data_IF_610035022857
#
_entry.id   IF_610035022857
#
_cell.length_a   1.000
_cell.length_b   1.000
_cell.length_c   1.000
_cell.angle_alpha   90.00
_cell.angle_beta   90.00
_cell.angle_gamma   90.00
#
_symmetry.space_group_name_H-M   'P 1'
#
loop_
_entity.id
_entity.type
_entity.pdbx_description
1 polymer ?
#
# COMPACT_ATOMS: atom_id res chain seq x y z
N UNK A 1 22.14 18.87 -17.35
CA UNK A 1 21.45 19.36 -16.75
C UNK A 1 20.16 18.53 -17.15
N UNK A 2 19.27 17.84 -15.74
CA UNK A 2 18.01 17.24 -16.10
C UNK A 2 17.30 18.40 -15.65
N UNK A 3 16.27 18.55 -16.56
CA UNK A 3 15.35 19.30 -16.56
C UNK A 3 14.47 19.33 -15.33
N UNK A 4 14.65 20.48 -14.40
CA UNK A 4 13.96 20.24 -12.97
C UNK A 4 12.10 19.84 -13.19
N UNK A 5 11.44 19.14 -13.14
CA UNK A 5 10.12 18.87 -13.34
C UNK A 5 9.38 20.37 -13.02
N UNK A 6 8.78 20.93 -13.26
CA UNK A 6 7.69 22.34 -12.81
C UNK A 6 6.54 21.08 -11.84
N UNK A 7 6.76 21.54 -10.90
CA UNK A 7 5.32 21.18 -9.71
C UNK A 7 3.92 21.54 -11.37
N UNK A 8 3.00 20.35 -10.90
CA UNK A 8 2.11 20.74 -11.62
C UNK A 8 1.26 21.28 -10.69
N UNK A 9 0.77 22.40 -11.49
CA UNK A 9 0.02 23.44 -10.53
C UNK A 9 -1.63 22.63 -9.83
N UNK A 10 -1.85 22.73 -8.73
CA UNK A 10 -2.75 22.42 -7.92
C UNK A 10 -4.31 22.32 -8.71
N UNK A 11 -4.65 21.48 -9.19
CA UNK A 11 -6.11 21.63 -9.19
C UNK A 11 -7.38 21.77 -8.77
N UNK A 12 -7.67 23.12 -9.23
CA UNK A 12 -8.52 24.01 -8.21
C UNK A 12 -9.82 23.47 -7.57
N UNK A 13 -9.80 23.78 -6.25
CA UNK A 13 -11.11 23.19 -6.00
C UNK A 13 -12.21 22.72 -6.68
N UNK A 14 -13.41 21.90 -6.57
CA UNK A 14 -14.52 21.78 -7.08
C UNK A 14 -15.56 21.11 -6.43
N UNK A 15 -17.03 22.16 -6.58
CA UNK A 15 -18.32 21.67 -5.50
C UNK A 15 -18.59 21.00 -6.05
N UNK A 16 -19.34 20.22 -4.97
CA UNK A 16 -19.70 18.54 -4.82
C UNK A 16 -21.14 18.83 -5.65
N UNK A 17 -21.88 17.78 -5.51
CA UNK A 17 -23.39 17.72 -6.14
C UNK A 17 -24.43 17.93 -4.57
N UNK A 18 -23.58 18.29 -3.38
CA UNK A 18 -24.38 18.83 -2.18
C UNK A 18 -24.16 20.23 -1.99
N UNK A 19 -22.98 21.09 -3.13
CA UNK A 19 -22.83 22.55 -2.95
C UNK A 19 -21.67 22.80 -1.75
N UNK A 20 -21.21 21.64 -1.93
CA UNK A 20 -19.80 21.56 -1.06
C UNK A 20 -18.24 21.68 -1.42
N UNK A 21 -17.70 22.67 -1.28
CA UNK A 21 -16.15 23.29 -2.12
C UNK A 21 -15.13 21.42 -1.41
N UNK A 22 -14.54 21.16 -2.58
CA UNK A 22 -13.43 20.20 -2.28
C UNK A 22 -12.39 20.26 -2.88
N UNK A 23 -11.60 19.28 -1.97
CA UNK A 23 -9.86 19.73 -3.14
C UNK A 23 -10.23 18.16 -3.68
N UNK A 24 -9.45 18.89 -5.10
CA UNK A 24 -9.31 17.80 -5.96
C UNK A 24 -8.15 16.79 -5.53
N UNK A 25 -8.57 15.59 -5.69
CA UNK A 25 -7.91 14.32 -5.37
C UNK A 25 -6.54 13.52 -6.37
N UNK A 26 -6.60 14.89 -7.33
CA UNK A 26 -5.76 14.86 -8.32
C UNK A 26 -5.17 15.88 -8.74
N UNK A 27 -3.73 15.91 -9.22
CA UNK A 27 -2.80 15.31 -9.39
C UNK A 27 -2.23 14.45 -7.27
N UNK A 28 -1.61 13.19 -7.76
CA UNK A 28 -1.21 12.63 -6.73
C UNK A 28 0.37 13.17 -6.43
N UNK A 29 1.21 13.36 -5.31
CA UNK A 29 2.54 14.02 -5.04
C UNK A 29 3.56 12.72 -4.42
N UNK A 30 4.86 12.20 -5.32
CA UNK A 30 5.17 11.13 -4.63
C UNK A 30 5.56 11.55 -2.71
N UNK A 31 5.60 11.26 -2.01
CA UNK A 31 6.11 11.59 -1.23
C UNK A 31 7.63 11.00 -0.17
N UNK A 32 7.35 9.79 -0.59
CA UNK A 32 8.67 8.98 -0.21
C UNK A 32 8.94 8.00 -1.47
N UNK A 33 10.44 7.73 -1.78
CA UNK A 33 10.57 6.56 -2.55
C UNK A 33 11.71 6.37 -1.91
N UNK A 34 11.81 4.79 -2.10
CA UNK A 34 12.91 3.76 -1.34
C UNK A 34 13.03 2.92 -2.66
N UNK A 35 14.30 2.95 -2.82
CA UNK A 35 14.91 2.24 -4.06
C UNK A 35 14.48 2.43 -5.39
N UNK A 36 14.25 1.78 -6.58
CA UNK A 36 14.07 2.05 -7.89
C UNK A 36 12.42 2.26 -8.44
N UNK A 37 11.94 3.33 -9.24
CA UNK A 37 10.62 2.94 -9.46
C UNK A 37 10.31 4.10 -10.60
N UNK A 38 9.32 3.72 -11.45
CA UNK A 38 9.31 4.49 -12.77
C UNK A 38 7.67 4.85 -12.57
N UNK A 39 8.05 6.29 -13.25
CA UNK A 39 6.25 6.75 -14.09
C UNK A 39 6.07 6.50 -15.04
N UNK A 40 5.24 5.89 -15.46
CA UNK A 40 4.50 5.67 -16.82
C UNK A 40 3.74 6.64 -17.44
N UNK A 41 3.91 7.47 -18.46
CA UNK A 41 2.42 8.61 -18.83
C UNK A 41 1.25 7.72 -19.61
N UNK A 42 0.31 8.17 -20.12
CA UNK A 42 -0.65 7.55 -20.65
C UNK A 42 0.21 6.81 -22.02
N UNK A 43 1.18 6.99 -22.60
CA UNK A 43 1.21 6.24 -23.84
C UNK A 43 2.40 5.06 -23.38
N UNK A 44 2.47 5.28 -22.10
CA UNK A 44 3.47 4.05 -21.48
C UNK A 44 4.71 4.34 -21.36
N UNK A 45 5.25 5.32 -21.82
CA UNK A 45 6.71 5.99 -21.67
C UNK A 45 7.49 5.99 -20.42
N UNK A 46 8.16 5.49 -20.31
CA UNK A 46 8.45 5.08 -19.02
C UNK A 46 9.96 5.99 -18.21
N UNK A 47 9.44 6.77 -17.33
CA UNK A 47 10.37 7.88 -16.92
C UNK A 47 10.83 7.33 -15.00
N UNK A 48 12.45 7.83 -14.61
CA UNK A 48 12.73 7.39 -13.46
C UNK A 48 11.85 8.64 -12.57
N UNK A 49 11.03 7.70 -11.11
CA UNK A 49 10.51 8.59 -10.43
C UNK A 49 11.18 8.94 -9.42
N UNK A 50 11.25 9.99 -8.99
CA UNK A 50 11.53 10.84 -8.27
C UNK A 50 10.77 11.40 -6.62
N UNK A 51 11.02 11.48 -5.64
CA UNK A 51 10.67 12.16 -4.39
C UNK A 51 10.00 13.43 -4.77
N UNK A 52 8.76 13.73 -4.68
CA UNK A 52 8.04 15.16 -5.01
C UNK A 52 7.72 15.33 -7.03
N UNK A 53 8.15 14.10 -7.50
CA UNK A 53 7.02 14.37 -8.54
C UNK A 53 6.17 13.97 -8.71
N UNK A 54 4.91 14.25 -9.44
CA UNK A 54 3.47 14.54 -9.65
C UNK A 54 3.10 13.56 -10.60
N UNK A 55 2.19 12.95 -9.86
CA UNK A 55 1.30 11.40 -10.79
C UNK A 55 0.07 11.81 -10.88
N UNK A 56 -0.28 12.32 -12.11
CA UNK A 56 -1.52 12.81 -12.79
C UNK A 56 -2.83 11.90 -13.43
N UNK A 57 -3.84 12.31 -14.28
CA UNK A 57 -4.90 11.10 -14.21
C UNK A 57 -4.28 10.17 -15.31
N UNK A 58 -4.68 8.99 -15.49
CA UNK A 58 -4.24 7.89 -16.83
C UNK A 58 -2.63 7.74 -16.93
N UNK A 59 -1.49 8.31 -15.76
CA UNK A 59 -0.37 8.02 -15.62
C UNK A 59 0.06 6.97 -14.11
N UNK A 60 0.51 5.92 -14.96
CA UNK A 60 0.88 4.80 -13.60
C UNK A 60 2.17 4.90 -13.18
N UNK A 61 2.46 4.09 -11.48
CA UNK A 61 3.78 4.33 -11.00
C UNK A 61 3.87 2.02 -10.73
N UNK A 62 4.97 2.26 -10.94
CA UNK A 62 5.93 0.90 -11.23
C UNK A 62 6.80 0.88 -9.92
N UNK A 63 6.99 0.11 -9.20
CA UNK A 63 8.11 -0.59 -8.27
C UNK A 63 8.86 -1.46 -8.45
N UNK A 64 10.49 -1.29 -8.34
CA UNK A 64 11.14 -2.55 -8.24
C UNK A 64 10.76 -3.94 -7.34
N UNK A 65 11.42 -4.83 -7.38
CA UNK A 65 11.56 -5.74 -6.26
C UNK A 65 11.73 -5.30 -5.00
N UNK A 66 12.86 -4.33 -4.97
CA UNK A 66 13.36 -3.80 -3.92
C UNK A 66 13.25 -2.02 -3.41
N UNK A 67 11.89 -2.27 -4.14
CA UNK A 67 11.17 -0.49 -3.87
C UNK A 67 9.77 0.10 -3.02
N UNK A 68 9.83 1.04 -2.48
CA UNK A 68 8.86 1.68 -1.78
C UNK A 68 8.19 2.81 -2.51
N UNK A 69 7.24 3.13 -2.64
CA UNK A 69 6.27 4.29 -3.03
C UNK A 69 5.64 5.15 -2.40
N UNK A 70 5.43 6.13 -1.28
CA UNK A 70 4.20 6.55 -0.38
C UNK A 70 3.74 7.69 -1.85
N UNK A 71 2.06 8.05 -2.10
CA UNK A 71 2.19 8.76 -2.66
C UNK A 71 0.73 9.45 -1.52
N UNK A 72 1.43 10.97 -1.73
CA UNK A 72 -0.22 11.87 -1.19
C UNK A 72 -0.82 12.36 -2.54
N UNK A 73 -2.18 11.73 -2.59
CA UNK A 73 -3.67 12.16 -3.05
C UNK A 73 -3.59 13.83 -2.75
N UNK A 74 -4.44 14.23 -3.62
CA UNK A 74 -4.97 15.97 -3.50
C UNK A 74 -5.70 16.05 -2.43
N UNK A 75 -6.95 14.86 -1.97
CA UNK A 75 -7.80 14.32 -1.20
C UNK A 75 -7.65 14.27 0.32
N UNK A 76 -5.76 14.56 0.62
CA UNK A 76 -5.44 13.87 1.45
C UNK A 76 -5.32 12.38 1.90
N UNK A 77 -5.17 11.69 1.49
CA UNK A 77 -5.77 10.13 0.99
C UNK A 77 -4.23 9.76 0.82
N UNK A 78 -3.63 8.51 1.34
CA UNK A 78 -2.46 8.25 1.17
C UNK A 78 -2.56 6.82 0.37
N UNK A 79 -1.07 6.41 -0.38
CA UNK A 79 -1.27 4.98 -0.86
C UNK A 79 0.18 4.84 -0.97
N UNK A 80 0.75 3.53 -0.37
CA UNK A 80 1.91 2.87 -0.07
C UNK A 80 1.87 1.39 -1.54
N UNK A 81 2.93 2.18 -1.82
CA UNK A 81 2.80 0.88 -2.92
C UNK A 81 4.26 -0.40 -2.59
N UNK A 82 4.15 -1.15 -1.85
CA UNK A 82 5.37 -2.50 -1.69
C UNK A 82 5.79 -2.74 -2.91
N UNK A 83 6.89 -3.50 -3.28
CA UNK A 83 7.93 -3.87 -3.81
C UNK A 83 6.83 -4.66 -4.87
N UNK A 84 7.45 -5.04 -6.15
CA UNK A 84 6.44 -5.57 -7.26
C UNK A 84 5.38 -4.77 -7.52
N UNK A 85 4.93 -3.65 -7.27
CA UNK A 85 3.99 -3.37 -7.39
C UNK A 85 3.17 -1.93 -8.46
N UNK A 86 2.26 -2.12 -9.47
CA UNK A 86 1.89 -1.65 -10.86
C UNK A 86 0.48 -0.60 -10.12
N UNK A 87 0.60 0.68 -10.19
CA UNK A 87 -0.88 1.38 -9.99
C UNK A 87 -1.09 2.18 -11.23
N UNK A 88 -2.06 2.50 -11.79
CA UNK A 88 -3.02 3.49 -12.78
C UNK A 88 -3.83 4.67 -11.58
N UNK A 89 -3.33 5.96 -12.09
CA UNK A 89 -4.09 6.69 -11.28
C UNK A 89 -5.34 7.10 -12.31
N UNK A 90 -6.52 7.23 -11.93
CA UNK A 90 -8.17 7.72 -12.67
C UNK A 90 -8.76 8.26 -11.63
N UNK A 91 -9.71 9.54 -12.51
CA UNK A 91 -10.03 10.49 -11.88
C UNK A 91 -11.80 9.88 -12.57
N UNK A 92 -12.72 9.81 -11.85
CA UNK A 92 -14.09 9.50 -12.56
C UNK A 92 -14.79 11.22 -12.58
N UNK A 93 -14.24 11.71 -13.90
CA UNK A 93 -15.00 13.78 -13.56
C UNK A 93 -15.88 14.27 -13.15
N UNK A 94 -16.97 13.36 -13.96
CA UNK A 94 -18.71 13.65 -13.59
C UNK A 94 -18.90 13.50 -11.69
N UNK A 95 -17.52 12.76 -10.94
CA UNK A 95 -18.15 12.52 -9.36
C UNK A 95 -17.16 13.26 -8.94
N UNK A 96 -16.04 13.39 -9.62
CA UNK A 96 -14.47 13.35 -8.91
C UNK A 96 -14.08 12.34 -8.52
N UNK A 97 -14.51 11.05 -8.21
CA UNK A 97 -14.21 10.25 -7.35
C UNK A 97 -12.70 9.57 -7.75
N UNK A 98 -11.49 9.80 -7.26
CA UNK A 98 -10.01 8.83 -7.55
C UNK A 98 -10.15 6.84 -7.44
N UNK A 99 -9.88 6.84 -8.56
CA UNK A 99 -9.43 5.63 -8.76
C UNK A 99 -8.02 5.29 -9.10
N UNK A 100 -7.93 4.39 -8.22
CA UNK A 100 -6.33 3.76 -8.16
C UNK A 100 -6.86 2.11 -8.76
N UNK A 101 -6.19 1.89 -10.12
CA UNK A 101 -6.14 1.08 -10.78
C UNK A 101 -5.10 0.14 -10.66
N UNK A 102 -5.23 -0.57 -9.57
CA UNK A 102 -4.11 -1.71 -9.33
C UNK A 102 -4.11 -3.33 -10.45
N UNK A 103 -2.95 -2.99 -10.91
CA UNK A 103 -2.50 -3.28 -12.19
C UNK A 103 -2.22 -5.30 -12.04
N UNK A 104 -1.26 -4.76 -11.12
CA UNK A 104 -0.44 -5.97 -10.11
C UNK A 104 0.24 -5.18 -8.80
N UNK A 105 0.30 -6.31 -8.20
CA UNK A 105 1.01 -6.19 -6.91
C UNK A 105 0.10 -6.29 -5.84
N UNK A 106 1.05 -5.29 -4.79
CA UNK A 106 -0.22 -4.49 -4.01
C UNK A 106 -0.09 -3.56 -3.43
N UNK A 107 -1.08 -2.49 -2.81
CA UNK A 107 -0.99 -1.54 -2.56
C UNK A 107 -1.85 -1.36 -1.28
N UNK A 108 -1.14 -0.44 -0.31
CA UNK A 108 -1.79 -0.36 1.23
C UNK A 108 -2.74 1.12 1.14
N UNK A 109 -3.19 1.43 1.70
CA UNK A 109 -4.62 2.82 1.33
C UNK A 109 -4.55 3.44 2.54
N UNK A 110 -4.64 4.55 2.98
CA UNK A 110 -4.90 5.11 4.08
C UNK A 110 -5.76 5.91 3.81
N UNK A 111 -7.38 6.30 3.66
CA UNK A 111 -8.55 6.70 2.65
C UNK A 111 -8.98 7.79 4.16
N UNK A 112 -8.97 8.88 3.60
CA UNK A 112 -9.90 9.80 4.63
C UNK A 112 -10.84 9.67 5.19
N UNK A 113 -11.10 9.60 6.22
CA UNK A 113 -12.87 9.44 6.67
C UNK A 113 -13.71 11.08 5.90
N UNK A 114 -14.83 11.01 5.66
CA UNK A 114 -15.50 12.06 5.03
C UNK A 114 -16.82 12.06 5.46
N UNK A 115 -17.64 13.35 5.98
CA UNK A 115 -19.01 13.38 6.26
C UNK A 115 -19.93 12.74 5.44
N UNK A 116 -19.33 12.76 3.90
CA UNK A 116 -20.44 12.77 2.68
C UNK A 116 -20.50 11.30 2.64
N UNK A 117 -21.68 11.29 1.93
CA UNK A 117 -21.52 9.61 1.35
C UNK A 117 -21.31 9.93 -0.26
N UNK A 118 -20.99 11.37 -0.69
CA UNK A 118 -20.74 10.79 -2.09
C UNK A 118 -18.46 10.75 -2.04
N UNK A 119 -18.20 10.82 -0.93
CA UNK A 119 -16.76 10.94 -0.80
C UNK A 119 -16.26 9.84 -1.00
N UNK A 120 -15.92 9.07 -2.42
CA UNK A 120 -15.44 7.78 -2.85
C UNK A 120 -14.58 7.59 -3.39
N UNK A 121 -13.61 7.16 -2.46
CA UNK A 121 -12.46 6.43 -3.17
C UNK A 121 -12.85 4.86 -3.79
N UNK A 122 -11.88 4.13 -4.82
CA UNK A 122 -12.27 2.97 -5.13
C UNK A 122 -10.79 2.34 -5.95
N UNK A 123 -10.44 1.37 -5.15
CA UNK A 123 -9.73 0.64 -5.90
C UNK A 123 -10.49 -0.98 -6.97
N UNK A 124 -9.86 -0.29 -8.26
CA UNK A 124 -10.14 -1.43 -9.34
C UNK A 124 -9.42 -2.17 -9.40
N UNK A 125 -9.69 -3.55 -9.80
CA UNK A 125 -8.41 -4.64 -10.15
C UNK A 125 -9.28 -5.26 -10.99
N UNK A 126 -8.18 -6.08 -12.17
CA UNK A 126 -9.34 -6.95 -12.89
C UNK A 126 -10.05 -8.18 -12.74
N UNK A 127 -10.11 -8.12 -11.32
CA UNK A 127 -11.46 -9.08 -10.76
C UNK A 127 -12.48 -8.79 -10.08
N UNK A 128 -12.75 -7.07 -9.88
CA UNK A 128 -13.94 -6.01 -9.77
C UNK A 128 -13.49 -5.14 -9.11
N UNK A 129 -14.48 -4.26 -8.57
CA UNK A 129 -13.77 -2.97 -8.27
C UNK A 129 -14.20 -3.18 -6.36
N UNK A 130 -13.28 -1.79 -5.73
CA UNK A 130 -13.61 -1.64 -4.15
C UNK A 130 -13.78 -0.51 -3.96
N UNK A 131 -15.28 -0.30 -3.37
CA UNK A 131 -15.94 0.58 -2.95
C UNK A 131 -14.94 1.26 -1.07
N UNK A 132 -14.36 2.29 -1.01
CA UNK A 132 -14.07 2.31 -0.07
C UNK A 132 -14.30 4.16 0.42
N UNK A 133 -14.51 4.12 1.95
CA UNK A 133 -15.00 5.25 2.82
C UNK A 133 -13.89 5.28 4.43
N UNK A 134 -13.12 5.87 4.41
CA UNK A 134 -12.88 6.11 5.55
C UNK A 134 -12.08 4.60 5.94
N UNK A 135 -10.92 4.21 5.42
CA UNK A 135 -10.65 2.87 5.79
C UNK A 135 -9.15 2.76 5.61
N UNK A 136 -8.51 1.93 6.17
CA UNK A 136 -7.58 1.79 6.22
C UNK A 136 -6.88 0.25 5.80
N UNK A 137 -6.95 -0.44 4.67
CA UNK A 137 -7.05 -1.20 4.19
C UNK A 137 -5.81 -1.97 3.06
N UNK A 138 -5.24 -3.06 2.50
CA UNK A 138 -4.69 -3.53 1.58
C UNK A 138 -5.23 -4.21 0.82
N UNK A 139 -4.92 -4.15 -0.39
CA UNK A 139 -5.29 -4.88 -1.93
C UNK A 139 -4.08 -5.78 -2.55
N UNK A 140 -4.55 -6.85 -3.07
CA UNK A 140 -3.04 -7.50 -3.62
C UNK A 140 -3.98 -8.21 -5.03
N UNK A 141 -3.36 -7.75 -5.81
CA UNK A 141 -3.27 -8.47 -7.16
C UNK A 141 -2.71 -8.72 -8.05
N UNK A 142 -2.89 -10.81 -8.41
CA UNK A 142 -1.70 -11.39 -8.92
C UNK A 142 -2.06 -11.47 -10.09
N UNK A 143 -3.60 -10.89 -11.00
CA UNK A 143 -3.72 -10.93 -12.08
C UNK A 143 -4.85 -12.26 -12.24
N UNK A 144 -5.29 -13.30 -11.39
CA UNK A 144 -5.96 -14.29 -11.57
C UNK A 144 -6.98 -13.86 -10.05
N UNK A 145 -6.18 -13.26 -9.36
CA UNK A 145 -7.58 -13.12 -7.83
C UNK A 145 -7.03 -11.99 -7.57
N UNK A 146 -8.21 -11.37 -6.77
CA UNK A 146 -7.31 -10.80 -5.48
C UNK A 146 -7.51 -10.25 -4.09
N UNK A 147 -6.94 -9.94 -3.38
CA UNK A 147 -7.12 -10.34 -1.60
C UNK A 147 -7.45 -8.73 -1.59
N UNK A 148 -8.12 -8.71 -0.15
CA UNK A 148 -8.47 -7.25 0.43
C UNK A 148 -8.49 -7.56 1.97
N UNK A 149 -7.58 -6.89 3.10
CA UNK A 149 -7.51 -7.12 4.11
C UNK A 149 -7.90 -5.94 4.47
N UNK A 150 -8.93 -5.75 5.21
CA UNK A 150 -9.45 -4.05 6.04
C UNK A 150 -8.43 -4.39 7.47
N UNK A 151 -7.75 -3.19 7.76
CA UNK A 151 -7.09 -3.15 8.97
C UNK A 151 -8.05 -2.44 9.70
N UNK A 152 -8.89 -1.59 9.31
CA UNK A 152 -9.91 -0.20 9.63
C UNK A 152 -10.54 0.67 9.01
N UNK A 153 -12.05 -0.06 9.32
CA UNK A 153 -13.42 0.59 9.02
C UNK A 153 -14.49 -0.33 8.22
N UNK A 154 -14.26 -0.58 7.00
CA UNK A 154 -14.98 -1.04 5.79
C UNK A 154 -15.09 -0.87 4.55
N UNK A 155 -14.81 -1.86 3.80
CA UNK A 155 -14.51 -2.13 2.11
C UNK A 155 -16.06 -2.79 1.88
N UNK A 156 -16.34 -2.29 0.60
CA UNK A 156 -17.23 -2.65 -0.17
C UNK A 156 -16.53 -3.05 -1.64
N UNK A 157 -17.16 -4.73 -1.76
CA UNK A 157 -16.36 -5.10 -3.16
C UNK A 157 -17.42 -5.88 -3.92
N UNK A 158 -17.48 -5.26 -5.05
CA UNK A 158 -18.14 -5.68 -6.29
C UNK A 158 -18.12 -5.89 -7.24
N UNK A 159 -18.14 -7.43 -7.76
CA UNK A 159 -17.49 -8.08 -9.24
C UNK A 159 -17.80 -7.45 -10.29
N UNK A 160 -19.47 -7.32 -9.97
CA UNK A 160 -20.67 -6.97 -11.58
C UNK A 160 -19.77 -5.60 -11.84
N UNK A 161 -19.35 -4.62 -11.36
CA UNK A 161 -19.10 -3.32 -11.77
C UNK A 161 -17.72 -3.23 -12.85
N UNK A 162 -18.17 -2.80 -13.66
CA UNK A 162 -17.46 -3.14 -15.16
C UNK A 162 -15.93 -1.80 -14.97
N UNK A 163 -14.33 -2.43 -14.97
CA UNK A 163 -13.87 -1.07 -15.02
C UNK A 163 -14.12 0.03 -15.59
N UNK A 164 -13.81 1.20 -16.03
CA UNK A 164 -13.91 2.40 -16.96
C UNK A 164 -13.47 2.21 -17.86
N UNK A 165 -14.22 2.34 -18.99
CA UNK A 165 -13.98 1.78 -20.66
C UNK A 165 -14.11 3.28 -20.73
N UNK A 166 -12.99 3.95 -22.28
CA UNK A 166 -12.93 5.37 -22.79
C UNK A 166 -14.03 5.70 -23.02
N UNK A 167 -15.55 5.23 -23.55
CA UNK A 167 -16.82 5.83 -23.34
C UNK A 167 -17.52 6.38 -22.02
N UNK A 168 -18.04 7.29 -21.94
CA UNK A 168 -19.12 7.63 -20.59
C UNK A 168 -20.56 7.31 -20.79
N UNK A 169 -20.37 6.24 -20.20
CA UNK A 169 -22.19 5.65 -20.03
C UNK A 169 -22.64 6.44 -18.70
N UNK A 170 -23.71 7.01 -19.07
CA UNK A 170 -24.62 7.91 -18.06
C UNK A 170 -25.49 7.15 -17.41
N UNK A 171 -24.68 6.63 -16.40
CA UNK A 171 -25.67 5.75 -15.22
C UNK A 171 -25.56 6.44 -14.38
N UNK A 172 -26.69 6.88 -13.73
CA UNK A 172 -27.21 7.31 -12.36
C UNK A 172 -26.18 6.64 -11.59
N UNK A 173 -25.86 7.41 -10.48
CA UNK A 173 -25.04 6.69 -9.33
C UNK A 173 -25.67 6.01 -8.83
N UNK A 174 -25.94 4.66 -8.58
CA UNK A 174 -26.57 4.05 -7.69
C UNK A 174 -26.10 4.17 -5.57
N UNK A 175 -26.99 5.16 -5.46
CA UNK A 175 -27.27 4.86 -4.08
C UNK A 175 -28.10 3.91 -3.51
N UNK A 176 -27.25 3.27 -3.12
CA UNK A 176 -28.08 1.77 -2.02
C UNK A 176 -27.10 0.09 -2.22
N UNK A 177 -27.38 -0.66 -1.73
CA UNK A 177 -27.09 -1.65 -2.11
C UNK A 177 -26.76 -2.30 -3.15
N UNK A 178 -26.01 -2.33 -3.89
CA UNK A 178 -25.59 -2.89 -5.49
C UNK A 178 -25.81 -4.44 -5.13
N UNK A 179 -26.51 -5.00 -6.15
CA UNK A 179 -26.88 -6.56 -6.21
C UNK A 179 -25.56 -6.91 -6.67
N UNK A 180 -25.25 -7.78 -5.54
CA UNK A 180 -23.33 -8.39 -6.11
C UNK A 180 -22.54 -7.76 -4.84
N UNK A 181 -22.89 -6.59 -3.88
CA UNK A 181 -22.04 -6.35 -3.34
C UNK A 181 -21.31 -7.23 -1.95
N UNK A 182 -20.83 -7.02 -1.81
CA UNK A 182 -19.73 -7.62 -0.74
C UNK A 182 -19.00 -6.99 0.45
N UNK A 183 -19.35 -6.86 1.80
CA UNK A 183 -19.22 -6.02 2.73
C UNK A 183 -17.94 -6.68 3.44
N UNK A 184 -16.48 -6.25 3.70
CA UNK A 184 -15.50 -6.54 4.51
C UNK A 184 -15.28 -5.23 5.66
N UNK A 185 -15.40 -6.04 6.62
CA UNK A 185 -15.30 -5.37 7.90
C UNK A 185 -13.93 -5.35 8.06
N UNK A 186 -13.34 -3.98 9.44
CA UNK A 186 -12.21 -4.12 10.25
C UNK A 186 -11.60 -5.92 10.81
N UNK A 187 -10.38 -6.22 10.70
CA UNK A 187 -9.91 -7.52 10.94
C UNK A 187 -10.58 -8.39 9.99
N UNK A 188 -11.11 -8.20 8.92
CA UNK A 188 -11.94 -9.04 7.50
C UNK A 188 -10.51 -9.24 6.60
N UNK A 189 -10.44 -9.85 6.12
CA UNK A 189 -10.01 -10.55 4.90
C UNK A 189 -10.72 -11.00 4.02
N UNK A 190 -10.32 -11.11 2.52
CA UNK A 190 -11.40 -11.33 1.54
C UNK A 190 -10.92 -11.85 0.16
N UNK A 191 -10.75 -13.06 -0.18
CA UNK A 191 -10.29 -13.48 -1.56
C UNK A 191 -11.20 -13.42 -2.58
N UNK A 192 -10.49 -12.78 -3.87
CA UNK A 192 -12.03 -12.68 -4.73
C UNK A 192 -11.35 -12.93 -5.84
N UNK A 193 -12.33 -13.77 -6.82
CA UNK A 193 -11.93 -13.80 -8.37
C UNK A 193 -13.21 -13.55 -9.24
N UNK A 194 -13.23 -13.60 -10.55
CA UNK A 194 -13.99 -13.44 -11.41
C UNK A 194 -15.53 -14.28 -11.29
N UNK A 195 -15.19 -15.38 -10.62
CA UNK A 195 -16.53 -16.27 -10.00
C UNK A 195 -16.59 -16.72 -8.90
N UNK A 196 -17.20 -17.25 -8.68
CA UNK A 196 -16.89 -18.19 -6.85
C UNK A 196 -17.49 -17.31 -5.52
N UNK A 197 -17.42 -18.41 -4.37
CA UNK A 197 -18.25 -17.54 -3.64
C UNK A 197 -17.41 -16.30 -3.08
N UNK A 198 -18.35 -15.63 -2.33
CA UNK A 198 -17.75 -13.76 -1.67
C UNK A 198 -17.92 -14.49 -0.43
N UNK A 199 -16.34 -14.82 0.67
CA UNK A 199 -16.92 -14.99 1.96
C UNK A 199 -15.88 -14.53 3.09
N UNK A 200 -15.91 -13.26 3.81
CA UNK A 200 -15.28 -12.29 4.43
C UNK A 200 -14.74 -13.83 5.26
N UNK A 201 -13.34 -13.38 5.60
CA UNK A 201 -12.71 -14.43 6.83
C UNK A 201 -12.01 -13.64 8.01
N UNK A 202 -12.17 -14.01 9.39
CA UNK A 202 -11.27 -13.21 10.24
C UNK A 202 -9.70 -13.35 9.93
N UNK A 203 -8.67 -11.95 9.77
CA UNK A 203 -7.63 -12.30 10.23
C UNK A 203 -6.81 -12.67 10.95
N UNK A 204 -5.82 -13.31 10.66
CA UNK A 204 -4.63 -13.80 11.61
C UNK A 204 -4.60 -12.33 12.84
N UNK A 205 -4.50 -13.35 14.43
CA UNK A 205 -4.00 -12.07 14.68
C UNK A 205 -2.13 -11.27 14.72
N UNK A 206 -1.82 -10.56 15.16
CA UNK A 206 -0.38 -9.91 14.96
C UNK A 206 0.68 -10.82 15.42
N UNK A 207 1.52 -11.19 15.19
CA UNK A 207 2.74 -11.67 15.27
C UNK A 207 3.20 -11.45 16.55
N UNK A 208 4.08 -11.42 17.47
CA UNK A 208 4.67 -11.18 18.80
C UNK A 208 6.26 -11.34 18.20
N UNK A 209 7.12 -10.25 18.94
CA UNK A 209 8.20 -10.16 19.01
C UNK A 209 8.71 -10.45 20.27
N UNK A 210 9.88 -11.99 20.24
CA UNK A 210 10.37 -12.33 21.15
C UNK A 210 11.50 -11.58 21.55
N UNK A 211 11.90 -11.30 21.00
CA UNK A 211 13.66 -10.84 20.86
C UNK A 211 14.29 -10.51 19.40
N UNK A 212 15.64 -10.05 19.72
CA UNK A 212 16.14 -9.72 18.07
C UNK A 212 17.73 -9.77 18.43
N UNK A 213 18.43 -9.83 17.37
CA UNK A 213 19.99 -10.17 17.57
C UNK A 213 20.65 -9.37 16.49
N UNK A 214 21.97 -8.90 17.13
CA UNK A 214 22.65 -8.44 15.73
C UNK A 214 24.28 -9.16 15.44
N UNK A 215 24.38 -9.53 14.35
CA UNK A 215 25.99 -10.25 14.03
C UNK A 215 26.70 -9.11 13.26
N UNK A 216 28.46 -9.18 13.79
CA UNK A 216 28.88 -8.51 13.87
C UNK A 216 29.62 -8.50 12.56
N UNK A 217 30.38 -7.67 11.78
CA UNK A 217 31.11 -7.88 10.84
C UNK A 217 30.71 -6.19 9.57
N UNK A 218 31.79 -6.55 8.26
CA UNK A 218 31.50 -5.53 7.45
C UNK A 218 29.76 -5.74 6.69
N UNK A 219 29.35 -6.55 6.55
CA UNK A 219 27.76 -6.46 6.72
C UNK A 219 26.86 -6.93 7.75
N UNK A 220 26.58 -6.24 9.01
CA UNK A 220 25.87 -6.60 10.10
C UNK A 220 24.59 -7.10 9.59
N UNK A 221 23.90 -8.18 9.99
CA UNK A 221 23.04 -8.94 9.90
C UNK A 221 22.28 -8.44 11.15
N UNK A 222 21.02 -7.94 11.09
CA UNK A 222 19.39 -7.88 12.14
C UNK A 222 18.66 -8.86 12.07
N UNK A 223 18.75 -9.65 13.06
CA UNK A 223 17.69 -10.75 12.77
C UNK A 223 16.69 -10.59 14.10
N UNK A 224 15.03 -10.58 13.85
CA UNK A 224 14.16 -10.50 14.75
C UNK A 224 13.58 -11.97 14.74
N UNK A 225 13.13 -12.52 16.22
CA UNK A 225 12.30 -13.60 16.76
C UNK A 225 11.12 -13.54 16.86
N UNK A 226 10.12 -14.24 16.52
CA UNK A 226 8.86 -14.18 16.36
C UNK A 226 8.32 -15.07 17.57
N UNK A 227 7.61 -15.02 18.22
CA UNK A 227 6.82 -16.15 18.70
C UNK A 227 5.68 -16.92 17.31
N UNK A 228 6.22 -18.50 17.44
CA UNK A 228 5.12 -18.94 16.02
C UNK A 228 3.57 -18.42 16.49
N UNK A 229 3.23 -18.51 15.28
CA UNK A 229 1.46 -18.16 15.30
C UNK A 229 1.10 -18.83 14.72
N UNK A 230 0.35 -19.87 15.48
CA UNK A 230 -0.86 -20.66 15.08
C UNK A 230 -1.63 -20.36 13.94
N UNK A 231 -1.62 -21.11 12.67
CA UNK A 231 -2.70 -21.10 11.15
C UNK A 231 -1.59 -20.12 10.46
N UNK A 232 -0.20 -19.43 10.73
CA UNK A 232 0.89 -18.74 10.14
C UNK A 232 1.51 -19.56 9.28
N UNK A 233 1.25 -19.65 7.88
CA UNK A 233 1.73 -20.24 6.97
C UNK A 233 3.33 -19.35 6.30
N UNK A 234 2.98 -17.94 6.69
CA UNK A 234 4.33 -16.88 6.44
C UNK A 234 4.11 -16.04 7.22
N UNK A 235 5.73 -15.26 7.11
CA UNK A 235 5.93 -13.53 8.04
C UNK A 235 6.11 -13.05 7.03
N UNK A 236 5.77 -11.45 7.54
CA UNK A 236 5.98 -10.31 7.06
C UNK A 236 6.82 -9.75 7.92
N UNK A 237 7.83 -8.94 7.48
CA UNK A 237 8.52 -7.78 8.50
C UNK A 237 8.88 -7.05 7.44
N UNK A 238 8.01 -5.48 7.96
CA UNK A 238 8.70 -3.99 7.43
C UNK A 238 9.31 -3.16 8.07
N UNK A 239 10.41 -2.82 7.95
CA UNK A 239 11.08 -1.30 8.60
C UNK A 239 11.84 -0.37 8.05
N UNK A 240 10.47 0.81 9.10
CA UNK A 240 10.32 2.27 8.20
C UNK A 240 11.43 2.93 9.32
N UNK A 241 11.07 4.37 8.56
CA UNK A 241 11.60 5.76 9.56
C UNK A 241 10.77 5.91 10.16
N UNK A 242 8.94 5.67 9.53
CA UNK A 242 7.96 6.50 10.28
C UNK A 242 6.85 5.73 10.93
N UNK A 243 6.06 6.42 11.85
CA UNK A 243 4.91 5.03 12.44
C UNK A 243 3.56 4.58 11.71
N UNK A 244 3.20 5.49 10.76
CA UNK A 244 2.81 5.01 9.55
C UNK A 244 3.10 4.75 8.45
N UNK A 245 4.16 3.69 8.40
CA UNK A 245 4.81 3.28 7.28
C UNK A 245 4.89 3.92 5.82
N UNK A 246 4.78 5.04 5.97
CA UNK A 246 4.90 6.03 4.77
C UNK A 246 6.38 5.49 4.15
N UNK A 247 7.96 5.68 4.70
CA UNK A 247 8.97 5.83 4.69
C UNK A 247 9.87 4.48 5.01
N UNK A 248 8.94 3.22 4.10
CA UNK A 248 10.01 1.43 4.35
C UNK A 248 11.15 1.76 3.62
N UNK A 249 11.91 1.28 4.06
CA UNK A 249 12.99 0.92 3.75
C UNK A 249 13.53 -0.33 3.52
N UNK A 250 12.92 -1.54 4.25
CA UNK A 250 12.74 -2.59 3.76
C UNK A 250 11.88 -3.49 4.11
N UNK A 251 11.83 -4.31 3.64
CA UNK A 251 10.87 -5.57 3.50
C UNK A 251 11.63 -6.77 3.83
N UNK A 252 11.12 -8.10 4.46
CA UNK A 252 11.17 -8.98 4.18
C UNK A 252 10.47 -10.21 4.64
N UNK A 253 10.25 -11.13 4.28
CA UNK A 253 9.54 -12.68 4.32
C UNK A 253 9.89 -13.82 5.08
N UNK A 254 9.41 -14.59 5.54
CA UNK A 254 10.02 -15.83 5.85
C UNK A 254 9.03 -16.81 6.01
N UNK A 255 9.39 -18.21 5.92
CA UNK A 255 8.13 -18.94 6.74
C UNK A 255 8.67 -19.96 7.80
N UNK A 256 9.83 -19.19 8.80
CA UNK A 256 10.10 -19.46 9.85
C UNK A 256 9.54 -18.28 10.55
N UNK A 257 8.83 -18.27 11.96
CA UNK A 257 9.25 -17.17 12.79
C UNK A 257 10.39 -16.34 13.22
N UNK A 258 11.25 -16.40 12.08
CA UNK A 258 12.56 -15.25 12.34
C UNK A 258 12.43 -14.86 10.69
N UNK A 259 12.87 -13.30 10.85
CA UNK A 259 13.37 -12.36 9.89
C UNK A 259 14.64 -11.79 9.73
N UNK A 260 15.25 -11.50 8.81
CA UNK A 260 16.82 -11.20 8.64
C UNK A 260 16.43 -9.62 7.88
N UNK A 261 17.58 -8.16 7.81
CA UNK A 261 17.59 -7.62 7.56
C UNK A 261 19.16 -7.01 7.10
N UNK A 262 19.68 -6.29 6.13
CA UNK A 262 21.28 -5.75 6.69
C UNK A 262 21.19 -4.50 5.78
N UNK A 263 22.51 -3.88 6.12
CA UNK A 263 22.67 -2.46 5.32
C UNK A 263 21.70 -1.55 5.75
N UNK A 264 21.25 -2.04 6.77
CA UNK A 264 20.20 -0.61 7.74
C UNK A 264 21.57 0.41 8.19
N UNK A 265 21.32 1.52 8.33
CA UNK A 265 22.19 2.29 9.26
C UNK A 265 21.82 2.19 10.51
N UNK A 266 22.30 2.94 11.61
CA UNK A 266 22.28 3.03 13.23
C UNK A 266 20.97 4.14 13.28
N UNK A 267 19.61 3.35 13.93
CA UNK A 267 18.63 4.53 14.10
C UNK A 267 17.72 3.94 14.74
N UNK A 268 16.66 4.61 15.04
CA UNK A 268 15.13 4.08 15.31
C UNK A 268 14.41 3.93 14.21
N UNK A 269 13.87 3.04 14.44
CA UNK A 269 13.19 2.28 13.02
C UNK A 269 11.66 1.56 13.57
N UNK A 270 10.65 1.73 13.26
CA UNK A 270 9.31 1.57 13.41
C UNK A 270 9.18 0.12 12.67
N UNK A 271 9.18 -1.11 13.39
CA UNK A 271 8.72 -2.29 12.41
C UNK A 271 7.95 -3.22 12.51
N UNK A 272 6.96 -3.69 11.89
CA UNK A 272 5.75 -3.64 11.15
C UNK A 272 5.69 -5.25 11.35
N UNK A 273 4.86 -6.36 11.46
CA UNK A 273 4.84 -7.57 11.50
C UNK A 273 3.67 -7.94 11.18
N UNK A 274 3.58 -8.74 10.26
CA UNK A 274 2.66 -9.30 10.16
C UNK A 274 2.44 -10.95 9.47
N UNK A 275 1.69 -11.60 9.77
CA UNK A 275 1.69 -13.31 9.11
C UNK A 275 0.54 -13.51 8.20
N UNK A 276 1.20 -14.30 7.16
CA UNK A 276 -0.18 -15.23 6.18
C UNK A 276 -0.94 -16.35 6.54
N UNK A 277 -2.29 -16.04 6.38
CA UNK A 277 -2.73 -17.56 6.31
C UNK A 277 -2.45 -18.31 5.62
N UNK A 278 -3.70 -19.64 5.75
CA UNK A 278 -3.59 -20.90 4.58
C UNK A 278 -3.79 -20.36 2.93
N UNK A 279 -4.96 -19.17 3.44
CA UNK A 279 -5.56 -18.54 1.85
C UNK A 279 -4.78 -17.65 1.39
N UNK A 280 -3.28 -17.68 2.01
CA UNK A 280 -2.44 -16.44 2.00
C UNK A 280 -3.04 -14.81 1.86
N UNK A 281 -3.54 -14.65 3.02
CA UNK A 281 -4.88 -13.53 3.66
C UNK A 281 -3.94 -12.93 4.52
N UNK A 282 -3.01 -11.45 4.45
CA UNK A 282 -1.79 -11.11 5.66
C UNK A 282 -2.97 -10.74 6.81
N UNK A 283 -3.02 -11.02 7.99
CA UNK A 283 -3.29 -10.78 8.90
C UNK A 283 -2.88 -9.26 9.73
N UNK A 284 -3.72 -9.01 10.67
CA UNK A 284 -3.38 -7.92 11.66
C UNK A 284 -1.53 -7.37 12.06
N UNK A 285 -1.97 -6.06 12.28
CA UNK A 285 -0.31 -6.22 12.22
C UNK A 285 0.52 -5.33 13.75
N UNK A 286 1.52 -5.76 14.16
CA UNK A 286 1.85 -5.92 15.37
C UNK A 286 3.31 -4.46 15.12
N UNK A 287 3.36 -3.39 15.69
CA UNK A 287 4.34 -2.19 15.62
C UNK A 287 5.06 -2.23 16.69
N UNK A 288 6.18 -2.64 16.67
CA UNK A 288 7.47 -2.08 17.65
C UNK A 288 8.77 -1.57 17.10
N UNK A 289 8.81 -0.28 18.37
CA UNK A 289 9.76 0.36 17.91
C UNK A 289 10.92 0.01 18.86
N UNK A 290 11.92 0.31 17.46
CA UNK A 290 13.09 -0.56 17.52
C UNK A 290 14.34 0.51 17.56
N UNK A 291 15.73 0.79 18.43
CA UNK A 291 16.65 1.16 18.28
C UNK A 291 17.36 0.00 17.39
N UNK A 292 18.08 -0.16 16.32
CA UNK A 292 19.21 -0.81 15.86
C UNK A 292 20.34 -0.22 15.80
N UNK A 293 21.09 -0.91 16.64
CA UNK A 293 22.65 -0.49 16.46
C UNK A 293 23.53 -1.49 16.47
N UNK A 294 24.23 -1.35 14.85
CA UNK A 294 24.69 -2.26 14.37
C UNK A 294 26.17 -2.76 15.42
N UNK A 295 26.84 -3.95 16.10
CA UNK A 295 28.11 -4.22 16.95
C UNK A 295 28.68 -3.26 16.15
N UNK A 296 29.10 -2.30 16.85
CA UNK A 296 30.71 -2.03 15.99
C UNK A 296 31.88 -3.08 15.97
N UNK A 297 32.38 -2.93 14.85
CA UNK A 297 34.02 -3.87 14.41
C UNK A 297 34.85 -3.58 15.50
N UNK A 298 35.11 -4.20 16.42
CA UNK A 298 36.61 -3.81 17.64
C UNK A 298 37.93 -3.83 16.19
N UNK A 299 38.64 -2.65 15.93
CA UNK A 299 39.66 -2.88 15.46
C UNK A 299 41.04 -3.58 16.26
N UNK A 300 41.22 -4.69 16.18
CA UNK A 300 42.30 -5.09 16.65
C UNK A 300 43.34 -3.98 16.19
N UNK A 301 43.87 -3.34 17.57
CA UNK A 301 45.44 -2.93 17.30
C UNK A 301 46.60 -4.16 17.07
N UNK A 302 47.14 -4.09 16.44
CA UNK A 302 47.50 -5.16 15.96
C UNK A 302 49.09 -4.02 16.91
N UNK A 303 48.93 -4.29 18.25
CA UNK A 303 50.14 -3.83 18.82
C UNK A 303 51.95 -4.39 17.86
N UNK A 304 52.44 -3.66 16.96
CA UNK A 304 53.53 -3.69 17.05
C UNK A 304 54.62 -3.79 17.99
N UNK A 305 55.32 -4.90 17.97
CA UNK A 305 56.58 -5.06 18.46
C UNK A 305 57.85 -5.08 17.96
#
# INVERSE_FOLDING_TARGET
MPAVARPALPRAPYVDDNLLCRAQPLPAVVQHLTGEAWKLDDKGVSTVLMEGMVIDEQESVKTSPSAFVSLLLGDGSRIVLPSSSQVRLHLVEEQAIPQVILEQGQVEAYVIKRASDYDRFQIVTPVGVLGVRGTHFRVRNDGEQSVVEVLNGQVAVNRDETPPTTKPVKKKPVVGPVAGEVKVGARQGLVFKKQGELKPVELLDPPTLVGQDGQKGDAPVWTLFLRPLPGAQRYRAQVATDKEFMNIKQENFSSKPQMSFTGLKASFYHVRLSAYDEQGLEGATGVYDIFYYPPATRVQQTSGG
#
